data_IF_568606959396
#
_entry.id   IF_568606959396
#
_cell.length_a   1.000
_cell.length_b   1.000
_cell.length_c   1.000
_cell.angle_alpha   90.00
_cell.angle_beta   90.00
_cell.angle_gamma   90.00
#
_symmetry.space_group_name_H-M   'P 1'
#
loop_
_entity.id
_entity.type
_entity.pdbx_description
1 polymer ?
#
# COMPACT_ATOMS: atom_id res chain seq x y z
N UNK A 1 -27.86 1.41 18.51
CA UNK A 1 -26.91 1.54 18.23
C UNK A 1 -26.01 2.33 17.66
N UNK A 2 -24.97 3.38 18.13
CA UNK A 2 -24.77 4.59 17.99
C UNK A 2 -23.68 4.63 17.40
N UNK A 3 -22.89 4.35 16.51
CA UNK A 3 -21.79 3.92 15.39
C UNK A 3 -21.21 5.76 15.81
N UNK A 4 -20.06 5.72 16.51
CA UNK A 4 -18.95 6.15 17.09
C UNK A 4 -18.34 6.84 15.79
N UNK A 5 -18.40 7.87 15.15
CA UNK A 5 -17.90 8.79 14.28
C UNK A 5 -16.21 8.75 14.45
N UNK A 6 -15.60 8.02 14.77
CA UNK A 6 -13.91 8.25 15.25
C UNK A 6 -13.69 9.32 14.22
N UNK A 7 -13.41 10.26 14.76
CA UNK A 7 -12.57 11.77 14.11
C UNK A 7 -10.90 11.51 14.78
N UNK A 8 -10.18 11.54 13.55
CA UNK A 8 -8.67 10.77 14.06
C UNK A 8 -8.48 12.75 14.27
N UNK A 9 -7.57 12.60 15.77
CA UNK A 9 -6.91 14.10 16.53
C UNK A 9 -6.01 14.27 14.88
N UNK A 10 -5.90 15.93 14.84
CA UNK A 10 -5.28 16.66 13.66
C UNK A 10 -3.90 16.25 13.99
N UNK A 11 -2.97 15.76 14.45
CA UNK A 11 -1.66 15.02 14.69
C UNK A 11 -1.82 13.31 14.25
N UNK A 12 -2.54 12.90 13.70
CA UNK A 12 -2.88 11.41 13.42
C UNK A 12 -3.07 11.62 12.00
N UNK A 13 -3.98 12.82 11.15
CA UNK A 13 -4.30 13.18 10.33
C UNK A 13 -3.03 13.42 9.35
N UNK A 14 -2.44 14.13 9.74
CA UNK A 14 -1.04 14.76 9.49
C UNK A 14 -0.19 13.80 9.45
N UNK A 15 0.12 12.70 10.37
CA UNK A 15 1.04 11.41 10.08
C UNK A 15 0.60 10.03 9.00
N UNK A 16 -0.71 10.49 8.67
CA UNK A 16 -1.22 9.77 7.59
C UNK A 16 -1.04 10.41 6.14
N UNK A 17 -0.92 11.59 6.56
CA UNK A 17 -0.48 12.29 4.97
C UNK A 17 0.83 11.94 4.96
N UNK A 18 1.39 12.49 5.74
CA UNK A 18 3.00 12.44 5.26
C UNK A 18 2.90 10.70 5.27
N UNK A 19 3.15 9.47 5.44
CA UNK A 19 3.02 8.60 5.36
C UNK A 19 2.52 8.11 3.26
N UNK A 20 1.28 8.82 3.17
CA UNK A 20 0.34 8.92 1.34
C UNK A 20 1.45 9.50 1.01
N UNK A 21 1.56 10.61 1.21
CA UNK A 21 2.70 11.63 0.33
C UNK A 21 4.20 10.71 0.13
N UNK A 22 4.79 10.35 1.13
CA UNK A 22 6.23 9.59 0.72
C UNK A 22 5.98 8.16 -0.66
N UNK A 23 4.82 8.00 -0.33
CA UNK A 23 4.28 6.67 -1.46
C UNK A 23 4.42 7.87 -2.48
N UNK A 24 3.39 8.69 -2.78
CA UNK A 24 3.20 9.43 -3.90
C UNK A 24 4.52 10.44 -4.68
N UNK A 25 5.04 11.01 -3.84
CA UNK A 25 6.95 11.43 -4.17
C UNK A 25 7.66 9.94 -4.52
N UNK A 26 7.41 8.89 -4.10
CA UNK A 26 8.19 7.88 -4.72
C UNK A 26 8.10 7.61 -5.58
N UNK A 27 6.26 7.58 -6.16
CA UNK A 27 5.74 6.64 -7.43
C UNK A 27 6.15 8.30 -8.52
N UNK A 28 5.81 9.77 -8.55
CA UNK A 28 6.74 10.62 -8.90
C UNK A 28 7.87 10.57 -9.80
N UNK A 29 8.97 10.00 -8.94
CA UNK A 29 9.90 9.50 -9.26
C UNK A 29 10.21 8.74 -10.49
N UNK A 30 8.94 7.29 -10.32
CA UNK A 30 9.21 6.04 -10.99
C UNK A 30 8.16 6.57 -12.14
N UNK A 31 7.64 7.70 -12.36
CA UNK A 31 6.77 7.91 -13.60
C UNK A 31 6.88 7.48 -14.97
N UNK A 32 8.16 6.76 -15.24
CA UNK A 32 8.51 6.54 -16.22
C UNK A 32 7.90 5.04 -16.31
N UNK A 33 7.32 3.96 -14.97
CA UNK A 33 6.93 2.66 -14.59
C UNK A 33 5.85 3.22 -14.07
N UNK A 34 5.36 3.73 -13.54
CA UNK A 34 3.83 3.91 -12.72
C UNK A 34 3.38 4.94 -13.27
N UNK A 35 2.11 4.88 -13.02
CA UNK A 35 1.29 6.20 -13.87
C UNK A 35 -0.16 6.22 -12.54
N UNK A 36 -0.51 7.60 -12.13
CA UNK A 36 -1.91 7.66 -11.42
C UNK A 36 -3.36 6.57 -11.92
N UNK A 37 -3.66 5.98 -11.24
CA UNK A 37 -4.76 5.51 -12.32
C UNK A 37 -6.13 5.98 -10.99
N UNK A 38 -6.57 6.36 -11.37
CA UNK A 38 -8.29 6.79 -11.39
C UNK A 38 -9.00 5.11 -11.16
N UNK A 39 -8.80 4.50 -10.07
CA UNK A 39 -10.09 3.80 -10.03
C UNK A 39 -11.07 4.06 -9.71
N UNK A 40 -11.82 4.14 -10.63
CA UNK A 40 -13.43 4.59 -10.94
C UNK A 40 -14.35 3.13 -9.76
N UNK A 41 -13.58 2.46 -9.01
CA UNK A 41 -14.31 2.14 -7.67
C UNK A 41 -13.89 2.81 -6.07
N UNK A 42 -15.48 2.67 -5.65
CA UNK A 42 -15.06 4.22 -4.91
C UNK A 42 -14.26 3.28 -3.42
N UNK A 43 -13.29 2.86 -3.52
CA UNK A 43 -12.76 2.47 -2.30
C UNK A 43 -11.29 2.28 -1.86
N UNK A 44 -10.36 3.11 -3.45
CA UNK A 44 -9.34 3.20 -3.26
C UNK A 44 -9.33 5.18 -3.11
N UNK A 45 -8.62 5.72 -2.31
CA UNK A 45 -8.04 6.95 -2.29
C UNK A 45 -6.82 7.36 -3.24
N UNK A 46 -6.19 6.55 -3.25
CA UNK A 46 -4.96 6.68 -3.90
C UNK A 46 -4.66 4.99 -4.82
N UNK A 47 -4.23 5.29 -6.10
CA UNK A 47 -4.08 3.91 -6.74
C UNK A 47 -2.63 4.27 -7.79
N UNK A 48 -1.83 3.71 -7.87
CA UNK A 48 -0.89 3.55 -9.25
C UNK A 48 -0.37 1.97 -9.80
N UNK A 49 -0.71 2.78 -10.91
CA UNK A 49 -0.77 1.22 -11.70
C UNK A 49 0.44 1.19 -12.67
N UNK A 50 1.02 -0.07 -13.00
CA UNK A 50 2.00 0.01 -14.01
C UNK A 50 1.54 0.51 -15.15
N UNK A 51 2.63 1.24 -15.89
CA UNK A 51 2.52 2.14 -17.63
C UNK A 51 2.79 0.68 -18.34
N UNK A 52 3.46 -0.79 -18.07
CA UNK A 52 3.63 -1.85 -18.90
C UNK A 52 2.23 -2.08 -19.66
N UNK A 53 1.55 -2.68 -18.07
CA UNK A 53 0.70 -3.63 -18.22
C UNK A 53 -0.98 -3.11 -17.87
N UNK A 54 -0.62 -1.67 -17.36
CA UNK A 54 -2.18 -0.71 -16.57
C UNK A 54 -2.62 -1.86 -15.42
N UNK A 55 -1.78 -2.72 -14.56
CA UNK A 55 -2.21 -3.39 -13.60
C UNK A 55 -2.00 -2.69 -11.80
N UNK A 56 -2.85 -2.31 -11.36
CA UNK A 56 -2.27 -1.76 -10.19
C UNK A 56 -1.53 -2.01 -9.45
N UNK A 57 -0.70 -1.37 -9.11
CA UNK A 57 1.02 -1.86 -8.29
C UNK A 57 0.83 -1.71 -6.92
N UNK A 58 0.53 -0.46 -6.48
CA UNK A 58 0.05 -0.34 -5.28
C UNK A 58 -1.23 0.69 -4.84
N UNK A 59 -2.04 0.22 -3.95
CA UNK A 59 -3.21 1.50 -3.25
C UNK A 59 -3.50 1.81 -2.15
N UNK A 60 -4.00 2.71 -1.40
CA UNK A 60 -4.43 3.19 -0.33
C UNK A 60 -5.84 3.64 -0.66
N UNK A 61 -6.68 2.87 1.08
CA UNK A 61 -7.90 2.89 1.67
C UNK A 61 -7.83 3.72 2.85
N UNK A 62 -9.08 4.29 2.95
CA UNK A 62 -9.25 4.67 3.72
C UNK A 62 -10.74 4.75 4.34
N UNK A 63 -10.43 3.08 4.86
CA UNK A 63 -11.64 2.38 5.55
C UNK A 63 -11.91 2.98 7.32
N UNK A 64 -12.70 3.65 7.59
CA UNK A 64 -12.99 4.05 8.85
C UNK A 64 -13.48 3.01 9.88
N UNK A 65 -13.64 1.17 9.12
CA UNK A 65 -14.07 0.20 10.27
C UNK A 65 -12.92 -1.02 11.25
N UNK A 66 -12.43 -1.23 9.64
CA UNK A 66 -11.04 -1.94 9.98
C UNK A 66 -9.94 -0.62 10.05
N UNK A 67 -9.47 0.43 9.78
CA UNK A 67 -8.41 1.35 9.62
C UNK A 67 -8.20 1.21 8.07
N UNK A 68 -7.40 2.27 8.06
CA UNK A 68 -6.60 2.74 6.63
C UNK A 68 -5.50 1.69 6.36
N UNK A 69 -5.51 1.43 5.18
CA UNK A 69 -5.21 0.07 4.98
C UNK A 69 -4.10 0.48 3.80
N UNK A 70 -2.88 0.19 3.19
CA UNK A 70 -2.15 0.35 2.34
C UNK A 70 -2.16 -1.40 1.63
N UNK A 71 -1.92 -1.14 0.38
CA UNK A 71 -1.87 -2.61 -0.34
C UNK A 71 -1.31 -2.19 -1.60
N UNK A 72 0.01 -3.45 -1.35
CA UNK A 72 0.50 -3.69 -2.60
C UNK A 72 -0.54 -4.59 -3.51
N UNK A 73 -0.66 -4.44 -4.39
CA UNK A 73 -1.80 -5.14 -5.38
C UNK A 73 -1.46 -6.18 -6.47
N UNK A 74 -0.49 -7.23 -5.94
CA UNK A 74 0.52 -7.94 -6.60
C UNK A 74 -0.70 -8.84 -7.56
N UNK A 75 -1.79 -8.20 -8.27
CA UNK A 75 -2.15 -8.93 -9.65
C UNK A 75 -0.91 -9.63 -10.60
N UNK A 76 0.30 -8.55 -10.53
CA UNK A 76 1.84 -8.87 -10.11
C UNK A 76 2.24 -9.90 -9.58
N UNK A 77 2.12 -10.27 -8.47
CA UNK A 77 2.82 -11.71 -7.58
C UNK A 77 2.97 -13.08 -8.60
N UNK A 78 2.02 -13.50 -9.09
CA UNK A 78 2.19 -14.30 -10.29
C UNK A 78 3.56 -14.17 -11.45
N UNK A 79 3.87 -13.68 -11.30
CA UNK A 79 4.76 -13.04 -12.30
C UNK A 79 5.99 -12.97 -11.43
N UNK A 80 6.17 -12.45 -9.93
CA UNK A 80 7.38 -12.26 -9.30
C UNK A 80 8.01 -13.65 -9.21
N UNK A 81 9.07 -13.38 -9.46
CA UNK A 81 10.17 -15.05 -9.05
C UNK A 81 9.76 -15.08 -7.33
N UNK A 82 8.99 -16.44 -7.30
CA UNK A 82 8.54 -16.77 -5.89
C UNK A 82 9.51 -16.88 -4.43
N UNK A 83 11.18 -16.34 -4.78
CA UNK A 83 12.13 -15.79 -3.96
C UNK A 83 11.02 -14.31 -3.23
N UNK A 84 10.95 -13.29 -4.18
CA UNK A 84 10.82 -12.35 -3.79
C UNK A 84 9.31 -12.20 -3.51
N UNK A 85 7.80 -13.52 -3.93
CA UNK A 85 6.77 -13.47 -3.08
C UNK A 85 6.92 -13.59 -1.98
N UNK A 86 8.38 -15.07 -1.30
CA UNK A 86 8.33 -15.56 0.19
C UNK A 86 8.99 -14.03 0.47
N UNK A 87 9.76 -13.55 0.24
CA UNK A 87 10.48 -12.09 1.12
C UNK A 87 9.11 -11.16 1.25
N UNK A 88 8.48 -10.67 0.27
CA UNK A 88 7.35 -10.08 0.27
C UNK A 88 6.35 -10.18 1.55
N UNK A 89 5.91 -11.80 1.51
CA UNK A 89 5.41 -12.36 2.33
C UNK A 89 6.05 -12.34 3.81
N UNK A 90 7.48 -12.38 4.07
CA UNK A 90 8.03 -12.34 5.36
C UNK A 90 7.86 -10.98 5.54
N UNK A 91 8.24 -9.92 5.17
CA UNK A 91 8.35 -8.94 5.43
C UNK A 91 7.07 -8.32 5.73
N UNK A 92 5.64 -8.43 5.01
CA UNK A 92 4.23 -8.18 5.66
C UNK A 92 4.21 -9.08 6.60
N UNK A 93 4.31 -10.35 6.52
CA UNK A 93 4.04 -10.65 7.87
C UNK A 93 4.76 -10.47 9.27
N UNK A 94 6.02 -9.72 9.18
CA UNK A 94 6.48 -9.61 10.17
C UNK A 94 5.98 -8.22 10.35
N UNK A 95 5.53 -7.38 9.67
CA UNK A 95 4.88 -5.99 10.02
C UNK A 95 3.31 -6.45 10.31
N UNK A 96 2.25 -7.14 9.73
CA UNK A 96 0.83 -7.02 10.13
C UNK A 96 0.64 -8.72 10.36
N UNK A 97 -0.72 -8.52 10.84
CA UNK A 97 -1.63 -10.05 11.02
C UNK A 97 -1.73 -10.78 9.66
N UNK A 98 -2.33 -9.39 8.99
CA UNK A 98 -3.45 -9.10 7.80
C UNK A 98 -2.47 -9.11 6.21
N UNK A 99 -0.99 -9.60 6.21
CA UNK A 99 -0.28 -9.68 5.52
C UNK A 99 -0.61 -10.18 4.16
N UNK A 100 -1.64 -11.18 4.17
CA UNK A 100 -2.14 -11.79 2.97
C UNK A 100 -3.47 -11.95 2.75
N UNK A 101 -4.08 -11.89 1.65
CA UNK A 101 -5.98 -12.14 1.51
C UNK A 101 -5.50 -13.33 0.74
N UNK A 102 -7.00 -14.28 0.78
CA UNK A 102 -6.72 -15.17 -0.11
C UNK A 102 -6.49 -15.54 -1.71
N UNK A 103 -6.60 -13.77 -2.11
CA UNK A 103 -6.51 -13.10 -3.74
C UNK A 103 -4.98 -13.11 -3.89
N UNK A 104 -4.34 -13.16 -3.29
CA UNK A 104 -2.61 -12.88 -3.15
C UNK A 104 -2.43 -11.53 -3.17
N UNK A 105 -3.13 -10.55 -2.49
CA UNK A 105 -2.94 -9.24 -2.21
C UNK A 105 -2.40 -9.15 -0.89
N UNK A 106 -0.94 -8.12 -0.87
CA UNK A 106 -0.18 -8.17 -0.28
C UNK A 106 -1.23 -6.63 0.84
N UNK A 107 -1.52 -6.34 2.15
CA UNK A 107 -1.76 -5.70 2.86
C UNK A 107 -0.87 -5.32 4.07
N UNK A 108 -1.00 -4.02 4.66
CA UNK A 108 -0.60 -3.37 5.47
C UNK A 108 -1.60 -2.17 6.38
N UNK A 109 -1.89 -2.53 7.36
CA UNK A 109 -2.45 -1.40 7.99
C UNK A 109 -1.38 -0.01 7.99
N UNK A 110 -1.91 1.23 7.57
CA UNK A 110 -1.37 2.50 7.56
C UNK A 110 -0.73 2.76 8.56
N UNK A 111 -1.24 3.02 9.96
CA UNK A 111 -1.04 2.47 11.51
C UNK A 111 1.04 1.95 10.83
N UNK A 112 1.33 0.99 10.91
CA UNK A 112 1.85 0.29 10.82
C UNK A 112 3.27 1.15 10.24
N UNK A 113 2.76 1.87 9.08
CA UNK A 113 3.94 2.42 8.09
C UNK A 113 4.13 3.95 9.29
N UNK A 114 3.51 4.51 9.86
CA UNK A 114 3.86 5.64 10.67
C UNK A 114 5.43 5.07 11.57
N UNK A 115 6.01 4.04 11.36
CA UNK A 115 7.62 3.89 11.42
C UNK A 115 8.09 3.87 10.37
N UNK A 116 9.20 4.55 10.11
CA UNK A 116 10.25 5.17 9.36
C UNK A 116 11.05 3.70 9.26
N UNK A 117 11.55 2.66 9.91
CA UNK A 117 11.90 1.99 9.53
C UNK A 117 11.29 0.89 8.61
N UNK A 118 9.62 0.50 9.27
CA UNK A 118 8.80 0.19 8.36
C UNK A 118 8.30 0.33 7.16
N UNK A 119 7.94 1.54 6.57
CA UNK A 119 7.97 2.96 6.04
C UNK A 119 9.53 2.35 5.02
N UNK A 120 10.48 2.82 5.34
CA UNK A 120 11.65 1.89 4.51
C UNK A 120 11.59 0.99 3.89
N UNK A 121 11.42 -0.01 4.50
CA UNK A 121 11.67 -1.72 4.13
C UNK A 121 10.44 -1.72 2.97
N UNK A 122 9.38 -1.27 3.47
CA UNK A 122 8.14 -1.32 2.51
C UNK A 122 8.58 -0.71 0.90
N UNK A 123 9.52 0.76 1.30
CA UNK A 123 9.90 1.22 -0.17
C UNK A 123 10.88 0.53 -0.92
N UNK A 124 11.64 0.11 -0.38
CA UNK A 124 12.74 -0.94 -0.40
C UNK A 124 12.05 -2.10 -1.45
N UNK A 125 11.25 -2.99 -0.89
CA UNK A 125 10.30 -3.86 -1.59
C UNK A 125 9.68 -3.03 -2.90
N UNK A 126 9.02 -2.17 -2.69
CA UNK A 126 8.65 -1.44 -4.30
C UNK A 126 9.06 -1.38 -5.03
N UNK A 127 10.23 -1.08 -4.63
CA UNK A 127 11.83 -0.44 -6.00
C UNK A 127 12.27 -2.18 -6.57
N UNK A 128 11.85 -3.12 -5.71
CA UNK A 128 12.44 -4.54 -6.05
C UNK A 128 11.50 -5.13 -6.49
N UNK A 129 10.32 -4.11 -6.60
CA UNK A 129 8.80 -5.06 -7.46
C UNK A 129 8.38 -4.41 -8.79
N UNK A 130 9.60 -3.20 -8.50
CA UNK A 130 9.33 -2.43 -10.05
C UNK A 130 9.54 -2.79 -11.33
N UNK A 131 10.50 -3.42 -11.00
CA UNK A 131 11.21 -4.15 -12.23
C UNK A 131 10.85 -4.56 -13.16
#
# INVERSE_FOLDING_TARGET
MQVGRYVPHASEQQRFAEVLDHFIDWSAVHATSLVHHDSGYEQHVVSFARVVDGSVFWSAYPRMVDGAKFEITPRTAKYLNPALQDEARALFGSISTEALTDDGTLRVRFSALKNLTTRQRVTDLLERLLV
#
